data_IF_581089056409
#
_entry.id   IF_581089056409
#
_cell.length_a   1.000
_cell.length_b   1.000
_cell.length_c   1.000
_cell.angle_alpha   90.00
_cell.angle_beta   90.00
_cell.angle_gamma   90.00
#
_symmetry.space_group_name_H-M   'P 1'
#
loop_
_entity.id
_entity.type
_entity.pdbx_description
1 polymer ?
#
# COMPACT_ATOMS: atom_id res chain seq x y z
N UNK A 1 5.59 12.39 -0.02
CA UNK A 1 5.78 11.00 0.70
C UNK A 1 6.13 9.61 -0.04
N UNK A 2 5.26 9.48 -0.76
CA UNK A 2 5.41 7.98 -1.43
C UNK A 2 6.22 8.12 -2.67
N UNK A 3 7.02 9.37 -3.29
CA UNK A 3 8.29 9.43 -4.05
C UNK A 3 9.19 9.96 -3.50
N UNK A 4 9.22 10.29 -2.57
CA UNK A 4 10.72 10.45 -1.08
C UNK A 4 10.81 8.82 -0.73
N UNK A 5 10.05 8.04 -0.25
CA UNK A 5 10.23 7.08 0.34
C UNK A 5 11.46 6.10 -0.20
N UNK A 6 11.61 5.32 -1.17
CA UNK A 6 11.80 4.75 -2.31
C UNK A 6 13.78 5.09 -1.68
N UNK A 7 14.14 6.43 -2.32
CA UNK A 7 15.52 6.98 -1.90
C UNK A 7 15.87 6.76 -0.39
N UNK A 8 15.10 7.42 0.73
CA UNK A 8 15.26 7.69 1.61
C UNK A 8 15.71 6.16 2.42
N UNK A 9 14.87 5.44 2.05
CA UNK A 9 15.24 3.77 2.73
C UNK A 9 16.33 2.93 1.92
N UNK A 10 17.04 3.77 1.20
CA UNK A 10 18.22 3.10 0.21
C UNK A 10 19.54 4.21 0.87
N UNK A 11 19.46 5.55 1.57
CA UNK A 11 19.99 6.36 2.21
C UNK A 11 20.04 5.69 3.52
N UNK A 12 19.80 4.83 4.02
CA UNK A 12 19.81 4.13 5.31
C UNK A 12 20.35 2.79 5.73
N UNK A 13 21.59 3.23 4.96
CA UNK A 13 22.70 1.82 4.60
C UNK A 13 23.50 1.17 5.77
N UNK A 14 23.03 1.79 6.85
CA UNK A 14 22.89 0.75 8.08
C UNK A 14 22.14 0.05 9.02
N UNK A 15 20.55 0.47 8.65
CA UNK A 15 19.41 -0.07 9.07
C UNK A 15 19.05 -0.98 8.49
N UNK A 16 19.08 -2.38 9.13
CA UNK A 16 18.13 -3.75 8.15
C UNK A 16 16.56 -3.47 7.74
N UNK A 17 16.65 -3.82 6.82
CA UNK A 17 15.05 -3.69 6.01
C UNK A 17 13.46 -3.64 7.24
N UNK A 18 14.31 -4.93 8.25
CA UNK A 18 13.46 -5.18 8.84
C UNK A 18 13.01 -4.06 10.26
N UNK A 19 14.05 -3.82 10.54
CA UNK A 19 14.33 -2.54 11.42
C UNK A 19 13.56 -1.09 11.23
N UNK A 20 14.03 -1.10 9.57
CA UNK A 20 12.99 0.26 9.09
C UNK A 20 11.21 -0.05 9.00
N UNK A 21 11.18 -1.45 9.13
CA UNK A 21 9.41 -1.77 8.80
C UNK A 21 9.06 -2.11 10.12
N UNK A 22 9.67 -2.18 11.05
CA UNK A 22 9.09 -2.00 12.61
C UNK A 22 9.17 -0.81 13.11
N UNK A 23 9.70 0.21 13.03
CA UNK A 23 9.98 1.34 13.76
C UNK A 23 8.92 1.67 13.05
N UNK A 24 8.37 1.90 11.38
CA UNK A 24 7.52 2.72 11.01
C UNK A 24 6.06 1.78 11.03
N UNK A 25 6.76 0.34 11.50
CA UNK A 25 4.81 0.28 11.51
C UNK A 25 4.73 0.40 13.05
N UNK A 26 5.62 0.55 14.40
CA UNK A 26 4.94 0.85 15.25
C UNK A 26 4.47 2.62 15.54
N UNK A 27 5.17 3.26 14.89
CA UNK A 27 5.23 4.45 14.92
C UNK A 27 3.82 4.81 14.48
N UNK A 28 3.54 4.34 12.99
CA UNK A 28 2.00 4.45 12.47
C UNK A 28 0.93 3.44 13.39
N UNK A 29 1.36 2.54 13.88
CA UNK A 29 0.01 2.08 14.86
C UNK A 29 0.12 2.28 16.09
N UNK A 30 0.78 3.05 16.71
CA UNK A 30 1.26 4.35 18.01
C UNK A 30 0.15 5.60 17.52
N UNK A 31 0.58 5.98 16.54
CA UNK A 31 -0.44 7.08 16.13
C UNK A 31 -1.47 6.72 15.72
N UNK A 32 -1.84 6.16 14.74
CA UNK A 32 -3.36 5.69 14.64
C UNK A 32 -4.40 5.18 16.30
N UNK A 33 -3.09 4.58 17.13
CA UNK A 33 -4.13 4.27 18.15
C UNK A 33 -4.29 5.36 19.03
N UNK A 34 -3.32 6.60 19.16
CA UNK A 34 -4.04 7.39 19.77
C UNK A 34 -4.56 8.49 19.45
N UNK A 35 -5.15 8.15 18.16
CA UNK A 35 -6.02 9.31 17.25
C UNK A 35 -7.33 8.97 17.44
N UNK A 36 -7.24 7.56 17.62
CA UNK A 36 -8.64 6.74 17.82
C UNK A 36 -8.84 6.74 19.02
N UNK A 37 -8.20 6.57 19.80
CA UNK A 37 -8.18 6.92 21.53
C UNK A 37 -8.95 8.31 21.68
N UNK A 38 -8.38 9.54 21.18
CA UNK A 38 -8.22 10.57 21.15
C UNK A 38 -10.12 10.95 20.51
N UNK A 39 -10.39 10.38 19.76
CA UNK A 39 -11.95 10.36 18.95
C UNK A 39 -12.97 9.60 19.46
N UNK A 40 -12.38 8.64 20.43
CA UNK A 40 -13.64 8.23 20.85
C UNK A 40 -12.97 7.32 22.13
N UNK A 41 -13.29 7.64 23.00
CA UNK A 41 -13.71 6.95 24.76
C UNK A 41 -13.63 5.42 24.82
N UNK A 42 -14.41 4.82 23.78
CA UNK A 42 -14.49 3.16 23.64
C UNK A 42 -14.21 2.73 22.65
N UNK A 43 -12.58 2.82 22.38
CA UNK A 43 -11.81 2.23 21.76
C UNK A 43 -11.67 0.65 21.05
N UNK A 44 -12.23 0.05 22.60
CA UNK A 44 -12.39 -1.42 21.83
C UNK A 44 -14.06 -1.80 20.79
N UNK A 45 -14.92 -0.92 21.22
CA UNK A 45 -15.72 -1.35 20.07
C UNK A 45 -15.40 -0.54 19.19
N UNK A 46 -14.67 0.48 19.07
CA UNK A 46 -14.53 0.19 17.39
C UNK A 46 -13.49 -0.84 16.87
N UNK A 47 -12.80 -1.05 17.35
CA UNK A 47 -11.62 -2.06 16.74
C UNK A 47 -13.20 -3.55 16.79
N UNK A 48 -14.12 -3.66 17.90
CA UNK A 48 -14.60 -4.70 16.96
C UNK A 48 -15.92 -4.48 16.02
N UNK A 49 -16.54 -3.20 15.83
CA UNK A 49 -17.15 -3.13 14.49
C UNK A 49 -16.16 -3.07 13.29
N UNK A 50 -15.17 -2.78 13.26
CA UNK A 50 -13.81 -3.19 12.55
C UNK A 50 -14.01 -4.32 11.80
N UNK A 51 -13.90 -5.33 12.36
CA UNK A 51 -14.36 -6.95 12.17
C UNK A 51 -13.59 -7.35 11.50
N UNK A 52 -13.66 -8.81 11.02
CA UNK A 52 -13.01 -9.41 9.93
C UNK A 52 -12.27 -8.70 8.69
N UNK A 53 -12.96 -8.03 8.39
CA UNK A 53 -12.49 -7.06 7.00
C UNK A 53 -11.72 -6.29 7.16
N UNK A 54 -11.35 -5.70 8.52
CA UNK A 54 -10.50 -4.76 8.89
C UNK A 54 -8.76 -5.67 9.02
N UNK A 55 -8.66 -7.06 9.71
CA UNK A 55 -8.08 -7.83 9.99
C UNK A 55 -7.40 -8.45 8.23
N UNK A 56 -8.40 -8.70 7.56
CA UNK A 56 -7.85 -8.75 5.96
C UNK A 56 -7.21 -8.09 5.29
N UNK A 57 -7.58 -6.93 5.91
CA UNK A 57 -7.41 -6.00 4.96
C UNK A 57 -5.85 -5.19 5.54
N UNK A 58 -6.07 -5.18 6.91
CA UNK A 58 -4.70 -5.33 7.50
C UNK A 58 -3.43 -6.07 6.71
N UNK A 59 -3.92 -7.65 6.47
CA UNK A 59 -2.75 -8.34 5.83
C UNK A 59 -2.45 -8.24 5.02
N UNK A 60 -3.42 -7.72 4.01
CA UNK A 60 -2.76 -7.70 2.54
C UNK A 60 -2.08 -6.29 2.55
N UNK A 61 -2.45 -5.19 3.55
CA UNK A 61 -1.41 -4.02 3.50
C UNK A 61 -0.50 -3.97 3.87
N UNK A 62 0.16 -5.33 5.14
CA UNK A 62 1.06 -5.67 5.92
C UNK A 62 1.88 -6.14 4.47
N UNK A 63 0.96 -7.00 3.80
CA UNK A 63 2.02 -7.66 2.99
C UNK A 63 3.14 -7.22 1.38
N UNK A 64 1.94 -5.93 1.44
CA UNK A 64 1.97 -4.95 0.06
C UNK A 64 3.44 -4.37 0.95
N UNK A 65 3.61 -3.51 1.83
CA UNK A 65 4.30 -3.28 2.41
C UNK A 65 5.63 -4.03 2.59
N UNK A 66 5.55 -5.09 3.31
CA UNK A 66 7.06 -5.87 2.97
C UNK A 66 7.43 -6.17 1.59
N UNK A 67 6.19 -6.36 0.58
CA UNK A 67 7.23 -6.75 -0.55
C UNK A 67 7.46 -5.06 -1.33
N UNK A 68 6.59 -4.68 -0.73
CA UNK A 68 7.18 -3.25 -1.68
C UNK A 68 8.30 -2.92 -1.10
N UNK A 69 9.02 -2.82 0.30
CA UNK A 69 10.34 -2.58 0.70
C UNK A 69 11.17 -3.95 0.21
N UNK A 70 11.20 -4.86 0.24
CA UNK A 70 11.97 -5.89 -0.31
C UNK A 70 11.82 -5.66 -2.20
N UNK A 71 11.02 -4.98 -2.76
CA UNK A 71 11.22 -4.69 -3.89
C UNK A 71 12.24 -3.58 -3.84
N UNK A 72 12.18 -2.93 -3.40
CA UNK A 72 13.06 -1.44 -3.27
C UNK A 72 14.70 -1.55 -3.32
N UNK A 73 15.09 -2.84 -2.00
CA UNK A 73 16.49 -2.94 -1.72
C UNK A 73 16.85 -3.99 -2.59
N UNK A 74 15.96 -5.18 -3.35
CA UNK A 74 16.96 -6.21 -3.84
C UNK A 74 16.63 -5.26 -5.19
N UNK A 75 16.07 -4.75 -6.09
CA UNK A 75 15.87 -4.00 -7.36
C UNK A 75 16.21 -2.77 -7.49
N UNK A 76 15.99 -2.19 -8.80
CA UNK A 76 15.73 -0.75 -8.65
C UNK A 76 14.27 0.14 -8.80
N UNK A 77 14.70 1.08 -8.04
CA UNK A 77 13.57 1.99 -7.69
C UNK A 77 12.75 1.92 -8.90
N UNK A 78 13.58 2.30 -9.88
CA UNK A 78 12.27 2.33 -11.17
C UNK A 78 11.52 0.90 -11.65
N UNK A 79 12.27 -0.17 -11.53
CA UNK A 79 11.82 -1.54 -11.92
C UNK A 79 10.29 -2.21 -10.86
N UNK A 80 10.85 -0.92 -9.79
CA UNK A 80 10.03 -1.28 -8.20
C UNK A 80 8.40 -0.55 -8.44
N UNK A 81 8.81 0.79 -9.30
CA UNK A 81 7.68 1.64 -9.60
C UNK A 81 7.03 1.46 -10.86
N UNK A 82 7.87 0.51 -11.74
CA UNK A 82 6.82 0.13 -13.08
C UNK A 82 6.14 -0.85 -12.53
N UNK A 83 6.63 -1.96 -11.80
CA UNK A 83 5.53 -3.03 -11.34
C UNK A 83 4.54 -2.19 -10.58
N UNK A 84 4.89 -1.51 -9.32
CA UNK A 84 3.35 -0.64 -8.84
C UNK A 84 2.58 -0.45 -9.51
N UNK A 85 2.85 0.60 -10.88
CA UNK A 85 2.03 1.25 -11.65
C UNK A 85 1.31 -0.24 -12.55
N UNK A 86 1.44 -1.39 -12.67
CA UNK A 86 0.63 -1.92 -12.76
C UNK A 86 -0.77 -2.41 -11.83
N UNK A 87 -0.87 -2.16 -10.32
CA UNK A 87 -1.62 -1.91 -9.01
C UNK A 87 -2.88 -1.63 -10.10
N UNK A 88 -3.15 -0.75 -10.40
CA UNK A 88 -4.45 -0.71 -11.30
C UNK A 88 -5.35 -1.36 -12.36
N UNK A 89 -4.41 -1.71 -12.85
CA UNK A 89 -5.12 -2.93 -13.84
C UNK A 89 -5.31 -4.36 -12.98
N UNK A 90 -4.58 -4.82 -11.93
CA UNK A 90 -4.92 -6.14 -10.72
C UNK A 90 -5.93 -5.25 -9.91
N UNK A 91 -5.92 -4.28 -9.40
CA UNK A 91 -7.04 -3.40 -8.87
C UNK A 91 -8.77 -3.79 -9.71
N UNK A 92 -8.05 -3.21 -10.58
CA UNK A 92 -9.88 -3.37 -11.63
C UNK A 92 -10.24 -4.97 -12.14
N UNK A 93 -9.44 -5.91 -12.38
CA UNK A 93 -9.74 -7.08 -12.60
C UNK A 93 -10.11 -7.72 -11.16
N UNK A 94 -9.33 -7.52 -9.60
CA UNK A 94 -10.31 -8.21 -8.63
C UNK A 94 -11.05 -7.28 -8.41
N UNK A 95 -11.53 -6.19 -8.82
CA UNK A 95 -12.79 -5.14 -8.81
C UNK A 95 -13.75 -5.58 -9.28
N UNK A 96 -13.60 -6.17 -10.57
CA UNK A 96 -14.80 -7.41 -11.57
C UNK A 96 -14.95 -8.25 -10.72
N UNK A 97 -14.22 -8.75 -10.58
CA UNK A 97 -14.02 -10.42 -10.05
C UNK A 97 -14.78 -10.69 -8.65
N UNK A 98 -14.23 -9.59 -7.23
CA UNK A 98 -15.02 -9.62 -6.08
C UNK A 98 -16.16 -8.50 -6.08
N UNK A 99 -16.06 -7.20 -6.77
CA UNK A 99 -17.58 -6.32 -6.45
C UNK A 99 -18.36 -6.77 -7.51
N UNK A 100 -17.90 -7.44 -8.65
CA UNK A 100 -18.73 -7.30 -9.91
C UNK A 100 -19.08 -5.91 -10.40
N UNK A 101 -18.69 -5.19 -10.40
CA UNK A 101 -18.60 -4.09 -10.70
C UNK A 101 -18.09 -3.87 -12.42
N UNK A 102 -19.11 -3.46 -13.82
CA UNK A 102 -18.75 -3.63 -15.04
C UNK A 102 -17.62 -2.19 -14.98
N UNK A 103 -16.45 -2.57 -15.46
CA UNK A 103 -15.63 -1.65 -15.94
C UNK A 103 -16.01 -1.14 -17.37
N UNK A 104 -16.42 0.05 -17.48
CA UNK A 104 -16.77 0.87 -18.54
C UNK A 104 -15.99 0.93 -19.17
N UNK A 105 -15.99 1.14 -20.74
CA UNK A 105 -15.00 1.63 -21.86
C UNK A 105 -14.44 3.13 -21.21
N UNK A 106 -14.86 3.69 -21.09
CA UNK A 106 -14.10 4.76 -20.08
C UNK A 106 -12.75 4.61 -19.21
N UNK A 107 -12.71 4.02 -18.27
CA UNK A 107 -12.27 3.06 -17.49
C UNK A 107 -10.97 2.38 -17.81
N UNK A 108 -11.31 1.57 -19.19
CA UNK A 108 -10.45 1.02 -19.88
C UNK A 108 -9.28 2.12 -20.26
N UNK A 109 -10.50 2.65 -21.23
CA UNK A 109 -9.33 3.88 -21.95
C UNK A 109 -8.33 5.14 -21.09
N UNK A 110 -9.13 5.07 -19.77
CA UNK A 110 -8.28 5.57 -18.98
C UNK A 110 -7.00 4.90 -18.47
N UNK A 111 -7.29 3.50 -18.20
CA UNK A 111 -6.14 2.38 -17.99
C UNK A 111 -4.95 2.54 -18.78
N UNK A 112 -5.62 2.19 -19.84
CA UNK A 112 -4.87 1.84 -21.08
C UNK A 112 -4.18 3.58 -21.13
N UNK A 113 -4.02 4.32 -21.26
CA UNK A 113 -3.73 5.74 -21.27
C UNK A 113 -2.28 6.02 -20.14
N UNK A 114 -2.86 5.60 -18.85
CA UNK A 114 -2.05 5.28 -17.97
C UNK A 114 -0.92 4.17 -18.36
N UNK A 115 -1.04 3.77 -18.21
CA UNK A 115 0.06 1.89 -19.33
C UNK A 115 1.08 2.74 -20.01
N UNK A 116 0.38 3.60 -20.77
CA UNK A 116 1.62 3.96 -22.28
C UNK A 116 2.25 5.47 -21.37
N UNK A 117 1.39 6.01 -20.97
CA UNK A 117 1.75 7.15 -19.84
C UNK A 117 2.80 6.56 -18.64
N UNK A 118 3.05 5.20 -18.05
CA UNK A 118 3.91 5.00 -17.01
C UNK A 118 5.22 4.09 -17.94
N UNK A 119 4.67 3.77 -19.16
CA UNK A 119 5.90 2.92 -20.48
C UNK A 119 6.87 3.64 -20.67
N UNK A 120 6.34 4.89 -21.10
CA UNK A 120 7.11 6.65 -21.39
C UNK A 120 8.15 6.99 -20.22
N UNK A 121 7.97 6.86 -18.93
CA UNK A 121 8.78 7.36 -18.23
C UNK A 121 9.82 6.25 -17.76
#
# INVERSE_FOLDING_TARGET
>A
LWSTGGPLIRLLEGASEWQFLFYRSIALATALFLLIRIKSPNTITQFKKAGIASVIGGLFLSSAFVTFVFSVTHTTIANTLFMLSSAPFIAGLFGWILLRERIDKTQWTAMTAAAIGILLM
#
